data_IF_581608378662
#
_entry.id   IF_581608378662
#
_cell.length_a   1.000
_cell.length_b   1.000
_cell.length_c   1.000
_cell.angle_alpha   90.00
_cell.angle_beta   90.00
_cell.angle_gamma   90.00
#
_symmetry.space_group_name_H-M   'P 1'
#
loop_
_entity.id
_entity.type
_entity.pdbx_description
1 polymer ?
#
# COMPACT_ATOMS: atom_id res chain seq x y z
N UNK A 1 -29.05 -10.10 -12.29
CA UNK A 1 -28.78 -8.38 -11.64
C UNK A 1 -29.98 -8.81 -10.61
N UNK A 2 -29.74 -8.92 -8.77
CA UNK A 2 -28.42 -8.91 -8.29
C UNK A 2 -28.83 -10.10 -6.80
N UNK A 3 -27.88 -10.29 -6.83
CA UNK A 3 -27.81 -11.65 -5.77
C UNK A 3 -27.06 -11.42 -4.33
N UNK A 4 -27.70 -10.38 -3.55
CA UNK A 4 -27.08 -9.40 -2.59
C UNK A 4 -27.92 -9.31 -1.42
N UNK A 5 -29.01 -9.85 -1.31
CA UNK A 5 -30.02 -9.87 -0.32
C UNK A 5 -29.90 -10.68 1.09
N UNK A 6 -29.04 -11.84 1.22
CA UNK A 6 -29.48 -13.21 2.27
C UNK A 6 -28.35 -13.40 3.12
N UNK A 7 -27.38 -12.31 3.11
CA UNK A 7 -26.18 -12.37 4.20
C UNK A 7 -25.86 -11.33 5.19
N UNK A 8 -26.92 -10.76 5.40
CA UNK A 8 -26.72 -9.57 6.38
C UNK A 8 -26.72 -9.66 7.52
N UNK A 9 -26.02 -11.12 8.35
CA UNK A 9 -26.39 -11.15 9.76
C UNK A 9 -25.23 -11.88 10.21
N UNK A 10 -24.27 -12.15 9.12
CA UNK A 10 -23.13 -13.31 9.74
C UNK A 10 -21.85 -12.27 9.07
N UNK A 11 -21.23 -11.55 8.63
CA UNK A 11 -20.23 -10.28 8.05
C UNK A 11 -19.57 -9.52 9.12
N UNK A 12 -19.75 -9.84 10.49
CA UNK A 12 -18.99 -9.16 11.27
C UNK A 12 -17.16 -9.46 11.06
N UNK A 13 -16.05 -8.29 10.59
CA UNK A 13 -14.98 -8.59 9.88
C UNK A 13 -15.03 -8.12 8.70
N UNK A 14 -14.73 -6.59 8.23
CA UNK A 14 -13.41 -6.96 7.47
C UNK A 14 -13.77 -5.23 6.79
N UNK A 15 -12.94 -3.96 7.87
CA UNK A 15 -12.89 -2.32 7.10
C UNK A 15 -14.09 -1.68 8.15
N UNK A 16 -14.56 -1.83 9.36
CA UNK A 16 -14.93 -1.02 10.45
C UNK A 16 -13.21 -0.31 11.48
N UNK A 17 -12.72 0.07 10.44
CA UNK A 17 -11.63 1.10 11.24
C UNK A 17 -11.83 2.26 10.40
N UNK A 18 -12.64 3.46 9.89
CA UNK A 18 -12.35 4.63 9.75
C UNK A 18 -12.94 5.87 10.84
N UNK A 19 -12.24 6.60 11.31
CA UNK A 19 -12.38 6.63 12.71
C UNK A 19 -14.28 7.74 13.32
N UNK A 20 -14.28 7.03 14.54
CA UNK A 20 -15.55 7.97 15.15
C UNK A 20 -16.72 8.79 14.20
N UNK A 21 -17.46 8.00 13.89
CA UNK A 21 -18.79 8.72 13.59
C UNK A 21 -20.05 8.66 14.35
N UNK A 22 -19.78 9.21 15.00
CA UNK A 22 -21.37 9.20 15.59
C UNK A 22 -22.19 10.00 15.41
N UNK A 23 -23.31 9.46 15.09
CA UNK A 23 -24.69 10.03 15.09
C UNK A 23 -25.95 9.55 14.36
N UNK A 24 -26.85 8.36 15.07
CA UNK A 24 -28.40 9.11 15.47
C UNK A 24 -28.98 9.36 13.84
N UNK A 25 -29.41 7.70 13.41
CA UNK A 25 -31.35 7.62 13.15
C UNK A 25 -31.55 8.92 11.60
N UNK A 26 -30.56 9.49 11.16
CA UNK A 26 -31.34 9.63 9.19
C UNK A 26 -30.47 9.17 8.19
N UNK A 27 -29.54 8.01 8.61
CA UNK A 27 -28.87 7.75 7.35
C UNK A 27 -29.35 6.73 6.56
N UNK A 28 -30.35 6.08 6.69
CA UNK A 28 -31.35 5.08 5.96
C UNK A 28 -30.97 5.72 4.00
N UNK A 29 -30.55 6.59 3.61
CA UNK A 29 -31.21 6.87 2.42
C UNK A 29 -29.43 6.83 1.61
N UNK A 30 -28.81 7.48 2.94
CA UNK A 30 -26.96 7.93 2.21
C UNK A 30 -26.91 6.30 2.54
N UNK A 31 -27.10 5.19 2.76
CA UNK A 31 -26.66 4.10 2.70
C UNK A 31 -26.49 3.02 1.37
N UNK A 32 -27.61 3.47 0.51
CA UNK A 32 -27.87 2.96 -0.81
C UNK A 32 -27.13 2.87 -1.77
N UNK A 33 -25.59 4.51 -1.56
CA UNK A 33 -25.33 4.48 -2.58
C UNK A 33 -23.35 4.66 -2.20
N UNK A 34 -22.67 4.43 -1.06
CA UNK A 34 -21.86 4.45 -0.58
C UNK A 34 -21.05 3.41 -0.61
N UNK A 35 -20.73 2.40 -1.98
CA UNK A 35 -19.79 1.48 -1.98
C UNK A 35 -18.35 1.83 -1.02
N UNK A 36 -18.34 0.62 -0.54
CA UNK A 36 -17.72 1.05 0.41
C UNK A 36 -16.02 0.43 0.22
N UNK A 37 -15.35 1.37 -0.87
CA UNK A 37 -13.69 0.94 -1.04
C UNK A 37 -13.18 1.12 0.14
N UNK A 38 -12.53 -0.01 0.48
CA UNK A 38 -11.04 -0.24 1.56
C UNK A 38 -9.85 0.40 0.20
N UNK A 39 -9.39 1.24 0.92
CA UNK A 39 -8.27 2.08 0.16
C UNK A 39 -7.14 1.37 0.94
N UNK A 40 -5.68 1.57 0.46
CA UNK A 40 -5.00 1.01 1.56
C UNK A 40 -4.02 2.45 2.16
N UNK A 41 -4.42 1.91 3.78
CA UNK A 41 -3.81 3.03 4.45
C UNK A 41 -2.21 2.95 4.97
N UNK A 42 -1.31 4.15 4.18
CA UNK A 42 -0.29 3.42 4.78
C UNK A 42 0.21 4.96 5.19
N UNK A 43 0.83 4.99 6.45
CA UNK A 43 1.43 6.36 6.99
C UNK A 43 0.18 7.20 7.17
N UNK A 44 -1.06 7.16 7.39
CA UNK A 44 -2.32 8.16 7.24
C UNK A 44 -2.68 8.67 6.12
N UNK A 45 -2.63 7.97 4.95
CA UNK A 45 -2.69 8.14 3.42
C UNK A 45 -3.93 7.21 3.03
N UNK A 46 -4.89 7.69 2.19
CA UNK A 46 -5.18 6.41 1.39
C UNK A 46 -4.40 6.63 0.13
N UNK A 47 -4.44 5.27 -0.08
CA UNK A 47 -3.82 4.90 -1.59
C UNK A 47 -4.17 3.78 -2.25
N UNK A 48 -4.27 4.39 -3.23
CA UNK A 48 -5.17 3.30 -4.55
C UNK A 48 -4.51 1.47 -5.07
N UNK A 49 -5.31 0.49 -5.53
CA UNK A 49 -4.75 -0.31 -6.08
C UNK A 49 -3.46 -0.30 -6.91
N UNK A 50 -2.78 -0.81 -6.83
CA UNK A 50 -1.21 -0.21 -7.81
C UNK A 50 -0.40 0.48 -7.79
N UNK A 51 -0.68 1.48 -7.02
CA UNK A 51 -0.43 3.03 -6.79
C UNK A 51 1.14 2.57 -6.04
N UNK A 52 1.95 3.38 -7.04
CA UNK A 52 3.18 3.59 -6.41
C UNK A 52 3.56 5.12 -5.88
N UNK A 53 4.54 4.80 -5.02
CA UNK A 53 5.04 6.20 -4.40
C UNK A 53 6.45 6.24 -3.71
N UNK A 54 7.12 6.68 -3.50
CA UNK A 54 8.69 7.19 -3.41
C UNK A 54 8.24 7.64 -1.87
N UNK A 55 8.99 6.70 -0.92
CA UNK A 55 9.04 7.31 0.42
C UNK A 55 10.26 6.88 1.18
N UNK A 56 11.22 8.13 1.34
CA UNK A 56 12.68 8.17 1.23
C UNK A 56 13.15 7.77 0.05
N UNK A 57 13.97 6.34 0.06
CA UNK A 57 14.97 5.99 -1.04
C UNK A 57 14.20 5.05 -1.69
N UNK A 58 13.07 4.42 -1.08
CA UNK A 58 12.34 3.46 -1.31
C UNK A 58 10.91 3.91 -2.65
N UNK A 59 10.91 2.83 -3.72
CA UNK A 59 9.48 2.72 -4.26
C UNK A 59 8.43 1.92 -4.00
N UNK A 60 8.10 2.04 -3.16
CA UNK A 60 7.04 1.20 -2.50
C UNK A 60 5.65 1.05 -3.66
N UNK A 61 4.74 -0.05 -3.69
CA UNK A 61 3.52 -0.14 -4.22
C UNK A 61 2.25 -1.11 -3.37
N UNK A 62 1.27 -0.28 -3.04
CA UNK A 62 0.07 -0.85 -2.57
C UNK A 62 -0.59 -1.98 -2.98
N UNK A 63 -1.35 -3.34 -3.10
CA UNK A 63 -1.43 -4.34 -3.82
C UNK A 63 -2.42 -4.69 -3.08
N UNK A 64 -3.54 -4.98 -3.54
CA UNK A 64 -4.84 -5.62 -2.93
C UNK A 64 -4.53 -7.29 -3.12
N UNK A 65 -4.40 -8.09 -1.78
CA UNK A 65 -4.61 -9.27 -1.32
C UNK A 65 -5.91 -10.23 -1.23
N UNK A 66 -5.81 -11.06 -1.89
CA UNK A 66 -7.22 -12.03 -2.00
C UNK A 66 -8.65 -10.94 -2.27
N UNK A 67 -9.40 -11.62 -2.86
CA UNK A 67 -11.04 -11.32 -2.43
C UNK A 67 -11.65 -10.62 -2.14
N UNK A 68 -10.73 -10.81 -0.77
CA UNK A 68 -11.98 -10.06 0.56
C UNK A 68 -11.48 -9.27 0.80
N UNK A 69 -10.66 -8.62 0.41
CA UNK A 69 -10.00 -6.67 0.58
C UNK A 69 -8.83 -6.50 1.37
N UNK A 70 -7.69 -7.49 1.45
CA UNK A 70 -6.87 -7.74 2.09
C UNK A 70 -6.05 -6.06 1.51
N UNK A 71 -4.86 -5.81 2.07
CA UNK A 71 -4.05 -4.47 1.80
C UNK A 71 -2.70 -5.05 1.92
N UNK A 72 -1.33 -5.28 1.03
CA UNK A 72 0.04 -5.23 1.36
C UNK A 72 0.72 -4.49 0.64
N UNK A 73 1.56 -3.85 1.43
CA UNK A 73 2.53 -2.57 0.36
C UNK A 73 4.10 -3.46 0.54
N UNK A 74 4.18 -3.02 -0.77
CA UNK A 74 5.74 -4.22 -0.85
C UNK A 74 6.77 -2.86 -1.80
N UNK A 75 8.21 -3.30 -1.41
CA UNK A 75 9.03 -2.28 -1.83
C UNK A 75 9.18 -3.39 -3.08
N UNK A 76 9.22 -2.30 -4.26
CA UNK A 76 9.78 -2.06 -5.61
C UNK A 76 11.03 -2.01 -6.16
N UNK A 77 11.96 -1.09 -5.41
CA UNK A 77 12.81 -1.04 -5.64
C UNK A 77 13.41 0.23 -4.41
N UNK A 78 15.03 0.61 -4.88
CA UNK A 78 15.51 2.05 -4.23
C UNK A 78 15.66 3.06 -5.43
N UNK A 79 14.97 3.87 -4.48
CA UNK A 79 15.48 5.21 -5.54
C UNK A 79 16.21 6.25 -5.12
N UNK A 80 17.67 6.45 -5.73
CA UNK A 80 18.80 7.41 -5.97
C UNK A 80 18.48 8.32 -6.95
N UNK A 81 18.81 9.66 -7.00
CA UNK A 81 18.74 10.44 -7.93
C UNK A 81 17.38 10.28 -9.18
N UNK A 82 16.31 9.87 -8.46
CA UNK A 82 15.28 9.81 -9.53
C UNK A 82 15.45 8.48 -10.34
N UNK A 83 17.10 7.74 -10.59
CA UNK A 83 16.71 6.29 -10.67
C UNK A 83 16.13 5.23 -9.98
N UNK A 84 15.46 4.59 -10.20
CA UNK A 84 15.28 3.15 -9.79
C UNK A 84 16.65 2.07 -9.68
N UNK A 85 16.56 1.46 -8.71
CA UNK A 85 17.24 0.37 -8.33
C UNK A 85 16.54 -0.68 -8.22
N UNK A 86 16.59 -1.95 -8.70
CA UNK A 86 16.25 -2.49 -9.00
C UNK A 86 16.28 -3.63 -7.66
N UNK A 87 15.94 -4.50 -6.73
CA UNK A 87 16.51 -4.91 -5.62
C UNK A 87 16.91 -6.31 -5.98
N UNK A 88 18.05 -6.21 -5.30
CA UNK A 88 19.53 -7.13 -5.47
C UNK A 88 20.34 -6.53 -6.52
N UNK A 89 20.36 -5.96 -6.74
CA UNK A 89 20.92 -5.16 -8.11
C UNK A 89 21.37 -3.76 -7.61
N UNK A 90 22.82 -3.20 -8.33
CA UNK A 90 23.30 -1.92 -8.30
C UNK A 90 23.49 -1.04 -9.38
N UNK A 91 23.84 -0.04 -9.13
CA UNK A 91 24.15 1.73 -10.21
C UNK A 91 25.38 2.35 -9.41
N UNK A 92 26.12 2.69 -10.50
CA UNK A 92 27.17 3.44 -10.24
C UNK A 92 26.93 4.86 -10.63
N UNK A 93 26.55 5.97 -10.19
CA UNK A 93 26.69 7.30 -10.22
C UNK A 93 27.77 8.14 -9.79
N UNK A 94 28.60 9.00 -10.70
CA UNK A 94 29.83 9.67 -10.27
C UNK A 94 30.61 8.46 -9.70
N UNK A 95 31.09 8.85 -8.45
CA UNK A 95 32.27 7.97 -8.17
C UNK A 95 31.48 6.89 -6.53
N UNK A 96 30.20 7.00 -6.69
CA UNK A 96 29.21 6.07 -5.67
C UNK A 96 28.52 5.18 -6.47
N UNK A 97 28.72 3.95 -6.06
CA UNK A 97 28.05 2.45 -6.62
C UNK A 97 26.97 2.67 -5.34
N UNK A 98 25.91 2.51 -5.73
CA UNK A 98 24.65 2.18 -4.60
C UNK A 98 24.09 1.00 -4.98
N UNK A 99 23.96 -0.24 -3.51
CA UNK A 99 23.37 -1.10 -4.05
C UNK A 99 21.90 -1.34 -3.06
N UNK A 100 20.98 -1.83 -3.24
CA UNK A 100 19.44 -2.27 -3.36
C UNK A 100 19.53 -3.51 -2.68
N UNK A 101 20.04 -4.27 -1.27
CA UNK A 101 19.56 -5.54 -0.63
C UNK A 101 18.35 -5.73 -0.31
N UNK A 102 18.18 -7.06 -0.94
CA UNK A 102 17.57 -7.81 -0.02
C UNK A 102 17.75 -8.69 1.30
N UNK A 103 17.15 -7.71 2.33
CA UNK A 103 17.78 -8.43 3.93
C UNK A 103 16.63 -9.58 4.23
N UNK A 104 15.83 -9.87 2.99
CA UNK A 104 14.68 -10.94 3.48
C UNK A 104 13.00 -10.42 4.54
N UNK A 105 12.30 -10.93 4.48
CA UNK A 105 11.22 -10.95 5.25
C UNK A 105 10.99 -9.44 4.54
N UNK A 106 10.76 -9.50 3.42
CA UNK A 106 10.06 -8.37 3.02
C UNK A 106 10.97 -6.92 3.27
N UNK A 107 11.84 -6.85 3.78
CA UNK A 107 12.74 -5.91 4.02
C UNK A 107 13.93 -5.73 3.18
N UNK A 108 13.72 -4.52 3.10
CA UNK A 108 14.85 -3.40 1.58
C UNK A 108 15.97 -2.74 2.42
N UNK A 109 17.20 -3.05 2.01
CA UNK A 109 18.09 -1.87 2.75
C UNK A 109 19.15 -1.21 1.56
N UNK A 110 19.29 0.00 1.28
CA UNK A 110 20.07 0.64 0.75
C UNK A 110 21.19 0.92 1.54
N UNK A 111 22.67 0.53 0.69
CA UNK A 111 23.79 0.58 0.41
C UNK A 111 24.75 1.47 -0.44
N UNK A 112 26.06 1.94 -0.11
CA UNK A 112 26.60 2.54 -0.96
C UNK A 112 27.76 2.25 -0.53
N UNK A 113 28.79 2.46 -1.51
CA UNK A 113 30.37 2.22 -1.96
C UNK A 113 30.76 3.36 -2.44
N UNK A 114 31.67 4.40 -2.15
CA UNK A 114 32.11 5.47 -2.64
C UNK A 114 33.73 4.65 -3.00
N UNK A 115 33.75 5.22 -4.07
CA UNK A 115 35.13 5.11 -4.72
C UNK A 115 35.84 6.08 -4.74
N UNK A 116 37.42 5.89 -3.98
CA UNK A 116 38.05 7.40 -3.75
C UNK A 116 39.04 7.60 -5.40
#
# INVERSE_FOLDING_TARGET
MTAAMVSFLYVDALCVNCGNFQMRALFIVFALLTTAYCLCKVGGKDRSDNEKWVEGSFLKQCLKVGNYGGWRTTILGCMVDSKQIAIGTNVTIGKTTYVCEDVGNGNVRMRYFWHW
#
